data_IF_295477767106
#
_entry.id   IF_295477767106
#
_cell.length_a   1.000
_cell.length_b   1.000
_cell.length_c   1.000
_cell.angle_alpha   90.00
_cell.angle_beta   90.00
_cell.angle_gamma   90.00
#
_symmetry.space_group_name_H-M   'P 1'
#
loop_
_entity.id
_entity.type
_entity.pdbx_description
1 polymer ?
#
# COMPACT_ATOMS: atom_id res chain seq x y z
N UNK A 1 -7.81 14.50 -12.06
CA UNK A 1 -8.31 13.47 -11.98
C UNK A 1 -7.98 12.80 -10.71
N UNK A 2 -9.08 12.22 -9.49
CA UNK A 2 -9.15 12.23 -8.63
C UNK A 2 -9.08 10.48 -8.59
N UNK A 3 -8.18 9.72 -7.94
CA UNK A 3 -8.44 8.02 -7.61
C UNK A 3 -9.17 7.37 -6.86
N UNK A 4 -10.12 7.91 -6.02
CA UNK A 4 -10.72 7.94 -4.92
C UNK A 4 -11.64 9.03 -4.65
N UNK A 5 -12.39 8.63 -3.95
CA UNK A 5 -14.18 9.29 -3.65
C UNK A 5 -14.16 9.65 -2.22
N UNK A 6 -14.94 10.56 -2.15
CA UNK A 6 -15.04 11.48 -0.50
C UNK A 6 -15.83 10.17 0.32
N UNK A 7 -16.69 9.20 -0.37
CA UNK A 7 -17.33 7.96 0.36
C UNK A 7 -15.88 7.20 0.85
N UNK A 8 -15.37 6.44 0.14
CA UNK A 8 -14.39 5.56 0.40
C UNK A 8 -13.19 6.27 1.62
N UNK A 9 -13.04 7.57 1.77
CA UNK A 9 -12.14 8.42 2.35
C UNK A 9 -13.32 8.11 3.90
N UNK A 10 -14.23 8.96 3.58
CA UNK A 10 -15.21 8.72 5.12
C UNK A 10 -15.30 7.48 5.63
N UNK A 11 -15.36 6.28 5.29
CA UNK A 11 -15.29 5.28 5.18
C UNK A 11 -14.16 4.59 6.52
N UNK A 12 -13.34 5.06 6.71
CA UNK A 12 -12.15 5.18 7.95
C UNK A 12 -12.99 5.48 9.01
N UNK A 13 -13.57 6.21 9.20
CA UNK A 13 -14.08 7.12 10.14
C UNK A 13 -15.46 6.89 10.37
N UNK A 14 -16.09 5.88 11.00
CA UNK A 14 -16.88 5.24 11.30
C UNK A 14 -18.30 6.41 11.89
N UNK A 15 -19.48 6.81 11.65
CA UNK A 15 -19.70 7.57 12.70
C UNK A 15 -19.27 9.11 12.53
N UNK A 16 -19.01 9.46 11.54
CA UNK A 16 -18.50 10.87 10.81
C UNK A 16 -19.86 11.05 10.31
N UNK A 17 -20.97 12.05 10.58
CA UNK A 17 -21.75 12.47 10.12
C UNK A 17 -22.02 13.15 8.39
N UNK A 18 -21.84 12.13 7.26
CA UNK A 18 -21.50 12.85 6.15
C UNK A 18 -22.95 13.26 5.58
N UNK A 19 -23.17 14.33 5.22
CA UNK A 19 -24.09 14.48 4.04
C UNK A 19 -25.29 15.22 4.76
N UNK A 20 -24.90 15.89 6.11
CA UNK A 20 -25.80 16.60 7.24
C UNK A 20 -25.43 17.76 6.71
N UNK A 21 -26.60 19.28 7.09
CA UNK A 21 -26.62 20.55 7.59
C UNK A 21 -25.11 20.70 8.54
N UNK A 22 -24.72 21.43 7.74
CA UNK A 22 -22.90 21.78 8.72
C UNK A 22 -22.15 20.79 8.62
N UNK A 23 -22.39 20.02 8.10
CA UNK A 23 -21.02 19.20 7.71
C UNK A 23 -19.85 19.84 8.27
N UNK A 24 -18.67 19.40 9.07
CA UNK A 24 -17.51 19.89 9.23
C UNK A 24 -16.69 18.36 9.82
N UNK A 25 -15.12 18.63 9.17
CA UNK A 25 -15.19 18.63 7.54
C UNK A 25 -16.15 18.30 6.65
N UNK A 26 -16.31 19.60 5.80
CA UNK A 26 -17.17 19.43 4.50
C UNK A 26 -16.61 18.78 3.07
N UNK A 27 -17.35 18.26 2.81
CA UNK A 27 -17.01 16.66 0.90
C UNK A 27 -16.28 17.68 0.43
N UNK A 28 -16.51 18.76 0.28
CA UNK A 28 -15.87 20.19 -0.78
C UNK A 28 -14.49 19.71 0.16
N UNK A 29 -14.17 19.94 1.10
CA UNK A 29 -13.12 20.06 1.75
C UNK A 29 -12.23 18.99 1.53
N UNK A 30 -12.74 17.48 1.78
CA UNK A 30 -12.53 16.02 1.42
C UNK A 30 -12.21 16.32 0.51
N UNK A 31 -12.60 16.13 -0.26
CA UNK A 31 -12.21 16.74 -2.23
C UNK A 31 -10.99 17.53 -2.51
N UNK A 32 -11.07 18.18 -2.07
CA UNK A 32 -9.83 19.30 -2.28
C UNK A 32 -8.63 18.43 -1.41
N UNK A 33 -8.71 17.78 -0.37
CA UNK A 33 -7.56 16.50 -0.06
C UNK A 33 -7.53 15.72 -0.84
N UNK A 34 -8.43 14.63 -0.88
CA UNK A 34 -8.18 13.76 -2.27
C UNK A 34 -7.85 14.54 -3.69
N UNK A 35 -7.75 15.13 -4.09
CA UNK A 35 -7.17 16.08 -5.35
C UNK A 35 -5.60 16.62 -4.62
N UNK A 36 -5.25 16.85 -4.14
CA UNK A 36 -3.75 17.28 -3.71
C UNK A 36 -2.64 15.84 -3.82
N UNK A 37 -3.71 15.07 -3.01
CA UNK A 37 -2.90 13.50 -2.71
C UNK A 37 -2.86 13.10 -4.10
N UNK A 38 -4.02 13.22 -5.36
CA UNK A 38 -3.72 12.89 -6.54
C UNK A 38 -3.06 13.44 -7.52
N UNK A 39 -2.99 14.78 -7.20
CA UNK A 39 -1.81 15.32 -7.68
C UNK A 39 -0.09 15.24 -7.81
N UNK A 40 -0.19 14.61 -6.62
CA UNK A 40 1.27 14.09 -5.83
C UNK A 40 1.38 12.78 -6.86
N UNK A 41 0.52 11.90 -6.54
CA UNK A 41 0.35 10.71 -7.50
C UNK A 41 0.99 10.42 -8.32
N UNK A 42 0.26 10.84 -9.49
CA UNK A 42 0.24 12.02 -10.89
C UNK A 42 1.22 12.49 -11.57
N UNK A 43 2.07 13.25 -10.26
CA UNK A 43 3.38 13.75 -10.63
C UNK A 43 4.25 12.76 -10.59
N UNK A 44 4.12 11.47 -9.79
CA UNK A 44 5.46 10.49 -9.70
C UNK A 44 5.01 9.60 -11.06
N UNK A 45 3.92 8.99 -11.18
CA UNK A 45 3.22 8.34 -11.73
C UNK A 45 3.90 8.76 -13.28
N UNK A 46 4.02 10.08 -13.86
CA UNK A 46 4.03 10.51 -14.80
C UNK A 46 5.80 10.44 -14.78
N UNK A 47 6.21 11.15 -13.87
CA UNK A 47 7.67 11.07 -14.38
C UNK A 47 8.14 9.40 -14.49
N UNK A 48 7.41 8.48 -13.98
CA UNK A 48 8.05 6.80 -14.41
C UNK A 48 7.42 6.75 -15.83
N UNK A 49 6.71 7.73 -16.51
CA UNK A 49 6.23 7.51 -17.92
C UNK A 49 5.42 6.63 -17.97
N UNK A 50 4.21 6.57 -17.02
CA UNK A 50 3.19 6.00 -16.79
C UNK A 50 1.74 6.49 -17.55
N UNK A 51 1.50 5.69 -18.75
CA UNK A 51 -0.17 6.16 -19.08
C UNK A 51 -1.70 5.99 -17.95
N UNK A 52 -1.82 7.16 -18.24
CA UNK A 52 -3.13 7.31 -16.85
C UNK A 52 -4.13 7.20 -17.72
N UNK A 53 -4.10 7.50 -18.58
CA UNK A 53 -5.40 7.87 -19.33
C UNK A 53 -6.55 6.65 -19.17
N UNK A 54 -7.79 6.81 -18.82
CA UNK A 54 -8.76 5.93 -18.78
C UNK A 54 -8.45 4.21 -17.70
N UNK A 55 -7.11 4.91 -17.34
CA UNK A 55 -6.60 3.77 -16.45
C UNK A 55 -7.56 2.54 -15.64
N UNK A 56 -8.91 3.15 -14.83
CA UNK A 56 -9.88 2.55 -14.45
C UNK A 56 -10.30 1.35 -15.49
N UNK A 57 -10.55 1.88 -16.68
CA UNK A 57 -11.03 0.78 -17.86
C UNK A 57 -9.61 0.19 -18.14
N UNK A 58 -8.67 0.35 -18.41
CA UNK A 58 -7.92 -0.28 -19.07
C UNK A 58 -7.02 -1.26 -18.36
N UNK A 59 -6.80 -1.07 -16.89
CA UNK A 59 -5.88 -1.74 -15.76
C UNK A 59 -6.74 -1.72 -14.57
N UNK A 60 -7.79 -1.99 -14.06
CA UNK A 60 -8.24 -2.30 -12.53
C UNK A 60 -7.38 -2.32 -11.70
N UNK A 61 -6.51 -3.14 -11.96
CA UNK A 61 -5.44 -3.42 -10.46
C UNK A 61 -4.39 -2.27 -10.42
N UNK A 62 -3.78 -1.58 -11.61
CA UNK A 62 -2.90 -0.72 -11.46
C UNK A 62 -3.87 0.87 -10.67
N UNK A 63 -5.14 0.83 -11.33
CA UNK A 63 -5.75 1.60 -10.56
C UNK A 63 -5.91 1.82 -9.62
N UNK A 64 -6.43 0.39 -8.55
CA UNK A 64 -6.65 -0.04 -7.26
C UNK A 64 -5.32 0.67 -6.95
N UNK A 65 -4.51 0.39 -6.79
CA UNK A 65 -3.29 0.84 -6.22
C UNK A 65 -3.30 1.98 -5.81
N UNK A 66 -3.37 2.99 -7.06
CA UNK A 66 -3.45 4.25 -7.17
C UNK A 66 -4.88 5.03 -6.19
N UNK A 67 -5.87 4.57 -6.21
CA UNK A 67 -6.53 4.69 -5.67
C UNK A 67 -6.58 4.82 -3.84
N UNK A 68 -5.64 3.43 -3.35
CA UNK A 68 -5.29 3.22 -1.89
C UNK A 68 -4.44 3.70 -1.90
N UNK A 69 -3.65 4.24 -2.39
CA UNK A 69 -2.46 5.09 -2.15
C UNK A 69 -3.23 6.59 -2.01
N UNK A 70 -4.01 7.62 -2.88
CA UNK A 70 -4.88 8.49 -2.58
C UNK A 70 -5.88 8.71 -1.42
N UNK A 71 -6.67 7.37 -1.23
CA UNK A 71 -7.37 7.22 -0.05
C UNK A 71 -6.31 7.29 1.27
N UNK A 72 -5.41 6.12 1.34
CA UNK A 72 -5.26 6.53 2.62
C UNK A 72 -4.20 8.01 3.23
N UNK A 73 -3.56 8.75 2.15
CA UNK A 73 -3.56 10.04 2.12
C UNK A 73 -4.50 10.81 2.53
N UNK A 74 -5.71 10.78 1.71
CA UNK A 74 -6.94 11.99 2.16
C UNK A 74 -7.39 11.73 3.29
N UNK A 75 -7.64 10.12 3.28
CA UNK A 75 -8.05 9.47 5.24
C UNK A 75 -7.53 10.09 6.32
N UNK A 76 -6.12 10.01 5.84
CA UNK A 76 -5.45 10.54 7.18
C UNK A 76 -5.12 12.42 7.49
N UNK A 77 -5.31 13.11 6.11
CA UNK A 77 -5.90 14.32 6.35
C UNK A 77 -7.24 14.20 7.15
N UNK A 78 -8.77 13.85 6.75
CA UNK A 78 -9.20 13.83 7.59
C UNK A 78 -9.45 13.50 8.99
N UNK A 79 -8.39 12.72 9.20
CA UNK A 79 -8.41 12.33 10.46
C UNK A 79 -7.95 13.08 11.37
N UNK A 80 -6.70 13.75 11.01
CA UNK A 80 -5.97 15.03 11.47
C UNK A 80 -7.21 15.99 12.02
N UNK A 81 -8.06 16.33 10.72
CA UNK A 81 -8.90 17.66 11.33
C UNK A 81 -9.88 16.83 12.22
N UNK A 82 -10.15 15.61 12.05
CA UNK A 82 -11.60 15.38 12.97
C UNK A 82 -11.33 15.42 14.74
N UNK A 83 -9.53 14.87 14.60
CA UNK A 83 -9.22 14.87 16.21
C UNK A 83 -8.43 16.43 16.64
N UNK A 84 -8.56 16.58 15.55
CA UNK A 84 -8.10 18.23 16.00
C UNK A 84 -9.78 19.09 16.33
N UNK A 85 -10.66 19.15 15.59
CA UNK A 85 -12.01 19.36 16.09
C UNK A 85 -12.56 18.89 17.11
N UNK A 86 -13.13 17.41 17.62
CA UNK A 86 -13.00 16.74 18.51
C UNK A 86 -12.62 16.79 19.90
N UNK A 87 -10.41 16.67 20.01
CA UNK A 87 -10.40 16.88 21.24
C UNK A 87 -9.70 15.38 21.19
N UNK A 88 -9.02 14.92 22.32
CA UNK A 88 -8.28 14.02 22.59
C UNK A 88 -9.70 13.29 23.62
N UNK A 89 -9.99 12.34 23.00
CA UNK A 89 -11.30 10.81 23.84
C UNK A 89 -12.03 10.83 22.73
N UNK A 90 -12.61 11.40 21.82
CA UNK A 90 -13.76 11.16 21.18
C UNK A 90 -13.77 10.62 19.83
N UNK A 91 -12.51 10.18 19.46
CA UNK A 91 -12.39 8.78 18.95
C UNK A 91 -13.31 7.55 18.83
N UNK A 92 -14.04 7.44 18.27
CA UNK A 92 -14.98 6.46 18.17
C UNK A 92 -14.53 5.39 18.08
N UNK A 93 -15.07 4.21 18.60
CA UNK A 93 -14.26 2.69 18.26
C UNK A 93 -14.23 2.42 17.05
N UNK A 94 -13.05 2.33 16.83
CA UNK A 94 -13.24 1.34 14.98
C UNK A 94 -12.53 2.47 13.97
N UNK A 95 -12.13 3.97 14.17
CA UNK A 95 -11.99 4.94 13.63
C UNK A 95 -10.75 4.57 13.21
N UNK A 96 -10.06 4.96 12.08
CA UNK A 96 -8.86 4.41 11.57
C UNK A 96 -7.48 5.63 12.12
N UNK A 97 -6.59 4.92 12.37
CA UNK A 97 -5.21 6.01 13.21
C UNK A 97 -5.01 6.98 12.20
N UNK A 98 -4.72 7.97 12.05
CA UNK A 98 -4.37 9.17 11.25
C UNK A 98 -2.81 9.11 10.99
N UNK A 99 -2.22 8.83 11.67
CA UNK A 99 -0.64 8.44 11.56
C UNK A 99 -0.47 6.86 11.12
N UNK A 100 -0.77 6.19 10.91
CA UNK A 100 -0.53 4.92 10.51
C UNK A 100 -1.20 4.79 9.61
N UNK A 101 -2.40 5.63 8.78
CA UNK A 101 -2.80 5.97 7.31
C UNK A 101 -1.71 6.79 6.38
N UNK A 102 -1.00 7.67 7.28
CA UNK A 102 0.00 8.53 6.74
C UNK A 102 1.40 7.91 6.13
N UNK A 103 1.31 6.58 7.60
CA UNK A 103 2.69 6.06 7.46
C UNK A 103 2.17 5.18 6.11
N UNK A 104 1.25 4.69 6.25
CA UNK A 104 1.08 3.48 5.01
C UNK A 104 0.93 5.10 3.30
N UNK A 105 0.98 5.31 3.32
CA UNK A 105 0.54 6.17 2.36
C UNK A 105 2.28 6.45 1.65
N UNK A 106 3.19 7.52 2.80
CA UNK A 106 4.48 7.40 2.09
C UNK A 106 4.63 6.33 2.15
N UNK A 107 4.95 5.33 2.49
CA UNK A 107 5.17 3.75 2.28
C UNK A 107 5.21 3.51 1.38
N UNK A 108 4.06 3.77 0.43
CA UNK A 108 3.69 3.28 -1.09
C UNK A 108 3.99 4.21 -1.94
N UNK A 109 4.02 5.94 -1.60
CA UNK A 109 3.98 6.89 -2.60
C UNK A 109 5.78 6.19 -2.84
N UNK A 110 6.74 5.84 -1.77
CA UNK A 110 7.80 6.15 -1.85
C UNK A 110 8.39 4.51 -2.65
N UNK A 111 7.44 3.45 -2.32
CA UNK A 111 7.46 2.56 -3.39
C UNK A 111 6.93 2.44 -5.10
N UNK A 112 6.28 3.39 -5.21
CA UNK A 112 5.66 4.13 -6.33
C UNK A 112 6.97 4.65 -7.01
N UNK A 113 7.74 5.11 -6.17
CA UNK A 113 9.05 6.31 -6.74
C UNK A 113 9.95 5.19 -6.94
N UNK A 114 9.96 3.85 -6.23
CA UNK A 114 11.14 3.40 -6.77
C UNK A 114 11.12 2.06 -7.44
N UNK A 115 10.30 1.71 -8.08
CA UNK A 115 9.59 0.34 -9.31
C UNK A 115 8.41 -0.47 -8.89
N UNK A 116 8.74 -0.39 -7.40
CA UNK A 116 7.50 -1.59 -7.08
C UNK A 116 6.48 -2.10 -7.44
N UNK A 117 5.80 -0.99 -8.30
CA UNK A 117 4.56 -1.32 -8.89
C UNK A 117 4.80 -1.43 -10.60
N UNK A 118 5.72 -0.96 -10.65
CA UNK A 118 5.81 -1.28 -12.62
C UNK A 118 5.42 -2.01 -13.37
N UNK A 119 5.56 -3.20 -12.79
CA UNK A 119 4.98 -4.55 -13.71
C UNK A 119 3.49 -4.45 -13.55
N UNK A 120 2.75 -3.70 -12.91
CA UNK A 120 1.44 -3.29 -12.80
C UNK A 120 1.35 -2.19 -14.41
N UNK A 121 1.51 -1.75 -14.28
CA UNK A 121 1.44 -0.57 -15.44
C UNK A 121 2.04 -0.98 -17.16
N UNK A 122 3.56 -1.54 -16.63
CA UNK A 122 4.41 -1.65 -18.02
C UNK A 122 4.56 -3.40 -17.81
N UNK A 123 4.05 -4.03 -18.70
CA UNK A 123 4.31 -5.29 -18.52
C UNK A 123 5.55 -6.26 -18.86
N UNK A 124 6.52 -4.96 -19.46
CA UNK A 124 8.32 -5.15 -19.76
C UNK A 124 8.78 -5.07 -18.94
N UNK A 125 8.04 -4.52 -17.64
CA UNK A 125 9.35 -4.08 -16.66
C UNK A 125 9.54 -5.06 -15.99
N UNK A 126 10.95 -5.18 -15.45
CA UNK A 126 11.48 -6.04 -14.70
C UNK A 126 10.54 -6.60 -13.55
N UNK A 127 10.54 -7.68 -13.16
CA UNK A 127 9.97 -8.12 -12.25
C UNK A 127 11.11 -8.43 -11.12
N UNK A 128 10.72 -7.58 -9.89
CA UNK A 128 11.62 -7.98 -9.39
C UNK A 128 11.78 -9.65 -8.27
N UNK A 129 12.72 -9.82 -7.84
CA UNK A 129 13.11 -11.15 -7.45
C UNK A 129 11.57 -12.33 -6.53
N UNK A 130 11.21 -12.74 -6.92
CA UNK A 130 10.05 -13.36 -6.29
C UNK A 130 10.12 -14.32 -4.78
N UNK A 131 10.36 -13.50 -3.58
CA UNK A 131 10.82 -14.03 -2.33
C UNK A 131 9.57 -14.75 -2.27
N UNK A 132 9.99 -16.58 -2.19
CA UNK A 132 8.70 -17.66 -2.30
C UNK A 132 8.35 -17.18 -0.69
N UNK A 133 6.49 -16.75 -1.25
CA UNK A 133 5.77 -16.27 -0.02
C UNK A 133 5.25 -17.59 1.08
N UNK A 134 6.13 -19.14 1.42
CA UNK A 134 6.17 -19.73 2.03
C UNK A 134 8.13 -19.78 1.85
N UNK A 135 8.24 -19.95 3.43
CA UNK A 135 9.75 -20.26 3.87
C UNK A 135 10.19 -21.73 3.59
N UNK A 136 10.66 -21.40 2.25
CA UNK A 136 11.61 -22.90 1.51
C UNK A 136 12.62 -22.18 1.15
N UNK A 137 13.41 -22.35 2.60
CA UNK A 137 15.05 -22.51 2.30
C UNK A 137 14.92 -24.34 3.38
N UNK A 138 14.70 -25.54 3.14
CA UNK A 138 15.60 -26.52 3.47
C UNK A 138 16.37 -26.37 2.79
N UNK A 139 17.74 -25.69 2.91
CA UNK A 139 19.06 -26.37 2.29
C UNK A 139 19.19 -26.57 1.35
N UNK A 140 19.50 -24.55 1.07
CA UNK A 140 20.32 -24.83 -0.28
C UNK A 140 21.23 -23.59 -0.86
N UNK A 141 21.73 -22.96 0.19
CA UNK A 141 23.28 -22.27 -0.36
C UNK A 141 24.10 -23.07 -0.04
N UNK A 142 24.47 -23.67 -1.05
CA UNK A 142 25.88 -24.47 -1.15
C UNK A 142 26.95 -23.28 -1.36
N UNK A 143 27.09 -22.60 -0.13
CA UNK A 143 28.60 -22.26 -0.10
C UNK A 143 29.54 -22.90 -0.91
N UNK A 144 30.20 -22.91 -2.37
CA UNK A 144 31.44 -23.43 -2.31
C UNK A 144 33.11 -23.94 -1.88
N UNK A 145 32.40 -22.76 -0.68
CA UNK A 145 33.83 -22.42 0.42
C UNK A 145 33.77 -23.25 1.68
N UNK A 146 32.42 -24.42 1.65
CA UNK A 146 32.53 -25.49 3.51
C UNK A 146 32.90 -26.43 3.02
N UNK A 147 34.30 -27.02 3.52
CA UNK A 147 34.73 -28.55 3.75
C UNK A 147 33.90 -28.82 4.36
N UNK A 148 33.19 -30.16 3.68
CA UNK A 148 32.73 -31.15 3.97
C UNK A 148 32.44 -32.14 5.13
N UNK A 149 32.18 -31.84 6.16
CA UNK A 149 31.89 -32.29 7.64
C UNK A 149 30.81 -33.73 7.15
N UNK A 150 30.75 -34.48 6.39
CA UNK A 150 30.40 -35.47 7.29
C UNK A 150 29.17 -36.42 7.22
N UNK A 151 27.84 -36.15 7.50
CA UNK A 151 26.90 -36.13 8.31
C UNK A 151 26.19 -37.24 8.03
N UNK A 152 26.37 -38.05 6.55
CA UNK A 152 25.69 -38.88 6.22
C UNK A 152 26.45 -40.55 6.67
N UNK A 153 26.79 -40.25 8.13
CA UNK A 153 27.06 -41.37 8.69
C UNK A 153 26.04 -42.63 8.94
N UNK A 154 24.96 -42.20 9.68
CA UNK A 154 23.98 -42.90 10.33
C UNK A 154 23.01 -43.56 9.73
N UNK A 155 22.73 -43.66 8.58
CA UNK A 155 22.04 -44.31 8.05
C UNK A 155 22.33 -45.56 6.83
N UNK A 156 23.46 -46.00 7.15
CA UNK A 156 23.83 -48.11 6.84
C UNK A 156 23.67 -48.58 8.31
N UNK A 157 22.47 -49.66 7.69
CA UNK A 157 22.14 -50.49 8.43
C UNK A 157 23.40 -51.90 7.74
N UNK A 158 24.15 -52.01 8.66
CA UNK A 158 25.22 -52.85 8.59
C UNK A 158 24.50 -54.28 8.16
N UNK A 159 24.32 -54.41 6.95
CA UNK A 159 24.34 -55.79 6.57
C UNK A 159 25.35 -56.69 6.42
N UNK A 160 25.47 -57.83 6.97
CA UNK A 160 26.48 -58.97 6.62
C UNK A 160 28.00 -58.65 7.16
N UNK A 161 28.85 -60.12 7.83
CA UNK A 161 28.35 -60.98 8.51
C UNK A 161 28.76 -61.65 9.66
#
# INVERSE_FOLDING_TARGET
MSFTTVDAVAAHYPGFQRGVTNQNPSDAQIQTWIDNQAARITAIAAARGFDLTGLETVNPQAYAVLALINENGAAADLGDALFSLLGPGTSAQGWANPNTLRKSFENMISELSQGTYDKLFVSAARTEDVYPAFGGIAGQETDPSDPETDSNLLFRKNDVY
#
